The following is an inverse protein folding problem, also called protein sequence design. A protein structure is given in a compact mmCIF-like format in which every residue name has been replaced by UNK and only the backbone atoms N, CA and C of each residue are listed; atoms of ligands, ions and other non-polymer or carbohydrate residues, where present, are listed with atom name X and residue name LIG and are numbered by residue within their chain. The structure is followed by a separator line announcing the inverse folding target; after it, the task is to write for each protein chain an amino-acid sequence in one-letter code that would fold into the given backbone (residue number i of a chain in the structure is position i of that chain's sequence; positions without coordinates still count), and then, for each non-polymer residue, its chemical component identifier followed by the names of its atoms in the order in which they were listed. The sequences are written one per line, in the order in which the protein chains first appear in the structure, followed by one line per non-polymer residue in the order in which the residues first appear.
data_IF_896050586379
#
_entry.id   IF_896050586379
#
_cell.length_a   1.000
_cell.length_b   1.000
_cell.length_c   1.000
_cell.angle_alpha   90.00
_cell.angle_beta   90.00
_cell.angle_gamma   90.00
#
_symmetry.space_group_name_H-M   'P 1'
#
loop_
_entity.id
_entity.type
_entity.pdbx_description
1 polymer ?
#
# COMPACT_ATOMS: atom_id res chain seq x y z
N UNK A 1 4.02 3.58 -3.64
CA UNK A 1 5.47 3.22 -5.07
C UNK A 1 5.13 2.10 -4.97
N UNK A 2 5.67 1.36 -5.90
CA UNK A 2 5.66 -0.11 -6.65
C UNK A 2 7.35 -0.46 -6.89
N UNK A 3 7.46 -1.20 -7.44
CA UNK A 3 9.06 -1.92 -8.36
C UNK A 3 7.68 -2.27 -9.34
N UNK A 4 8.90 -2.14 -11.04
CA UNK A 4 8.47 -2.40 -11.93
C UNK A 4 9.50 -3.28 -12.62
N UNK A 5 9.58 -3.89 -13.17
CA UNK A 5 10.08 -5.00 -14.35
C UNK A 5 9.63 -5.16 -15.45
N UNK A 6 10.02 -5.17 -16.65
CA UNK A 6 9.43 -5.82 -17.82
C UNK A 6 9.49 -7.12 -17.91
N UNK A 7 9.24 -8.29 -18.59
CA UNK A 7 8.56 -9.37 -18.28
C UNK A 7 10.35 -9.91 -19.17
N UNK A 8 10.15 -8.87 -20.64
CA UNK A 8 11.65 -9.25 -21.53
C UNK A 8 12.72 -8.65 -21.29
N UNK A 9 12.63 -7.42 -20.17
CA UNK A 9 13.77 -6.71 -19.63
C UNK A 9 14.69 -6.87 -18.71
N UNK A 10 15.83 -6.77 -18.32
CA UNK A 10 16.41 -6.61 -17.25
C UNK A 10 15.92 -5.40 -16.51
N UNK A 11 16.40 -4.59 -17.02
CA UNK A 11 15.98 -2.84 -16.36
C UNK A 11 14.32 -3.01 -15.18
N UNK A 12 15.38 -2.71 -14.24
CA UNK A 12 14.29 -2.80 -12.85
C UNK A 12 13.96 -1.50 -12.16
N UNK A 13 12.97 -0.83 -12.06
CA UNK A 13 12.64 0.54 -11.89
C UNK A 13 11.99 0.37 -10.51
N UNK A 14 11.82 1.57 -9.50
CA UNK A 14 11.43 2.00 -8.97
C UNK A 14 10.68 3.02 -8.92
N UNK A 15 9.17 2.93 -9.19
CA UNK A 15 8.26 4.12 -9.23
C UNK A 15 7.54 4.74 -7.82
N UNK A 16 7.55 5.80 -7.38
CA UNK A 16 6.83 6.67 -5.85
C UNK A 16 6.04 7.47 -6.70
N UNK A 17 5.31 7.88 -5.53
CA UNK A 17 4.75 9.00 -5.78
C UNK A 17 4.61 9.90 -4.56
N UNK A 18 4.85 11.36 -4.36
CA UNK A 18 4.94 12.06 -3.46
C UNK A 18 3.63 12.98 -3.01
N UNK A 19 3.29 13.96 -2.41
CA UNK A 19 2.38 14.61 -1.38
C UNK A 19 1.96 15.29 -2.24
N UNK A 20 3.19 16.22 -3.27
CA UNK A 20 2.49 17.20 -4.13
C UNK A 20 2.07 16.86 -5.81
N UNK A 21 1.93 15.55 -5.95
CA UNK A 21 1.30 14.39 -7.19
C UNK A 21 2.99 14.58 -8.37
N UNK A 22 3.68 14.31 -7.83
CA UNK A 22 4.95 13.97 -8.59
C UNK A 22 4.75 12.60 -8.67
N UNK A 23 5.69 11.73 -9.61
CA UNK A 23 5.65 10.56 -9.99
C UNK A 23 6.86 10.60 -10.24
N UNK A 24 8.45 10.01 -9.54
CA UNK A 24 9.74 9.59 -9.60
C UNK A 24 9.57 8.27 -10.12
N UNK A 25 10.77 7.96 -11.22
CA UNK A 25 10.85 7.04 -11.34
C UNK A 25 12.36 6.87 -11.32
N UNK A 26 12.94 5.81 -10.54
CA UNK A 26 14.35 5.57 -10.36
C UNK A 26 15.15 4.25 -11.03
N UNK A 27 15.67 3.91 -11.85
CA UNK A 27 16.11 3.02 -12.56
C UNK A 27 17.29 2.22 -11.75
N UNK A 28 17.43 1.11 -11.46
CA UNK A 28 18.14 0.44 -11.25
C UNK A 28 19.53 0.33 -12.40
N UNK A 29 21.23 0.76 -12.19
CA UNK A 29 22.19 0.64 -13.15
C UNK A 29 22.37 -0.68 -13.30
N UNK A 30 22.03 -1.58 -14.25
CA UNK A 30 22.65 -3.29 -13.95
C UNK A 30 23.52 -3.49 -13.81
N UNK A 31 23.75 -4.50 -13.16
CA UNK A 31 24.95 -5.03 -12.56
C UNK A 31 25.78 -4.50 -11.30
N UNK A 32 24.61 -3.30 -10.65
CA UNK A 32 25.50 -2.20 -9.53
C UNK A 32 24.07 -2.22 -8.70
N UNK A 33 24.63 -1.44 -7.50
CA UNK A 33 23.61 -0.85 -6.38
C UNK A 33 23.23 0.32 -6.43
N UNK A 34 23.76 1.43 -7.84
CA UNK A 34 23.20 2.37 -8.08
C UNK A 34 22.25 2.53 -8.99
N UNK A 35 21.54 3.66 -8.76
CA UNK A 35 20.23 4.15 -9.56
C UNK A 35 20.13 5.22 -9.74
N UNK A 36 19.39 6.08 -11.23
CA UNK A 36 19.09 6.90 -11.83
C UNK A 36 18.01 7.75 -12.03
N UNK A 37 17.68 8.42 -11.95
CA UNK A 37 16.32 9.49 -12.35
C UNK A 37 16.41 9.25 -13.61
N UNK A 38 15.13 8.64 -13.99
CA UNK A 38 14.81 8.73 -14.92
C UNK A 38 13.91 10.03 -15.68
N UNK A 39 12.87 10.26 -14.61
CA UNK A 39 11.91 11.37 -14.59
C UNK A 39 11.54 11.81 -13.10
N UNK A 40 10.92 13.12 -13.01
CA UNK A 40 10.21 13.53 -12.06
C UNK A 40 9.15 14.06 -12.72
N UNK A 41 8.14 13.66 -13.06
CA UNK A 41 6.87 14.03 -13.37
C UNK A 41 5.79 14.75 -12.35
N UNK A 42 5.32 15.93 -12.83
CA UNK A 42 4.05 16.46 -12.04
C UNK A 42 2.55 15.81 -12.59
N UNK A 43 2.09 15.14 -12.18
CA UNK A 43 0.76 14.16 -12.86
C UNK A 43 -0.24 15.35 -12.13
N UNK A 44 -1.35 15.39 -13.08
CA UNK A 44 -2.54 15.79 -12.79
C UNK A 44 -2.98 17.39 -11.88
N UNK A 45 -3.59 17.14 -10.76
CA UNK A 45 -3.57 18.63 -9.30
C UNK A 45 -3.05 18.64 -8.95
N UNK A 46 -1.82 18.27 -9.04
CA UNK A 46 -0.65 18.54 -7.48
C UNK A 46 -1.10 18.04 -6.39
N UNK A 47 -2.25 16.86 -6.24
CA UNK A 47 -2.68 15.85 -5.17
C UNK A 47 -1.25 15.24 -4.80
N UNK A 48 -1.92 14.48 -3.49
CA UNK A 48 -1.07 13.49 -3.25
C UNK A 48 -0.96 12.11 -3.89
N UNK A 49 0.12 11.61 -4.84
CA UNK A 49 -0.35 10.34 -5.05
C UNK A 49 -0.33 9.23 -3.97
N UNK A 50 -1.56 8.70 -4.17
CA UNK A 50 -1.80 7.55 -2.84
C UNK A 50 -1.88 6.04 -2.86
N UNK A 51 -1.82 5.73 -4.11
CA UNK A 51 -1.95 4.16 -4.60
C UNK A 51 -0.90 4.47 -5.81
N UNK A 52 -0.47 3.14 -6.15
CA UNK A 52 0.39 2.68 -7.63
C UNK A 52 -0.04 1.21 -7.26
N UNK A 53 0.33 0.76 -8.58
CA UNK A 53 0.01 -0.70 -9.24
C UNK A 53 0.54 -0.70 -10.85
N UNK A 54 1.38 -2.12 -10.86
CA UNK A 54 1.85 -2.28 -12.08
C UNK A 54 1.28 -4.37 -12.61
N UNK A 55 1.11 -3.85 -13.95
CA UNK A 55 0.67 -5.14 -14.28
C UNK A 55 1.84 -5.80 -15.46
N UNK A 56 3.21 -6.41 -15.17
CA UNK A 56 3.99 -6.69 -15.79
C UNK A 56 3.29 -7.52 -17.14
N UNK A 57 2.54 -8.36 -17.34
CA UNK A 57 2.12 -8.51 -18.57
C UNK A 57 1.04 -7.67 -18.95
N UNK A 58 0.40 -6.91 -19.55
CA UNK A 58 0.06 -5.63 -19.54
C UNK A 58 0.91 -4.21 -20.01
N UNK A 59 2.24 -4.34 -19.32
CA UNK A 59 3.29 -2.88 -18.94
C UNK A 59 2.16 -2.12 -18.74
N UNK A 60 1.52 -1.86 -17.31
CA UNK A 60 0.68 -0.77 -17.36
C UNK A 60 0.38 -0.44 -15.87
N UNK A 61 0.89 1.08 -15.69
CA UNK A 61 1.15 1.33 -14.49
C UNK A 61 -0.22 1.96 -14.45
N UNK A 62 -0.81 1.72 -13.16
CA UNK A 62 -2.05 2.44 -12.18
C UNK A 62 -1.79 3.09 -11.36
N UNK A 63 -2.30 4.51 -11.30
CA UNK A 63 -1.67 5.04 -10.01
C UNK A 63 -3.48 5.58 -9.32
N UNK A 64 -3.30 6.42 -8.61
CA UNK A 64 -4.59 7.13 -7.76
C UNK A 64 -3.78 8.51 -7.44
N UNK A 65 -4.85 9.32 -6.99
CA UNK A 65 -4.53 10.60 -6.38
C UNK A 65 -5.42 10.51 -5.14
N UNK A 66 -5.66 11.81 -4.37
CA UNK A 66 -6.08 12.34 -3.32
C UNK A 66 -7.53 12.87 -3.40
N UNK A 67 -7.44 13.40 -4.84
CA UNK A 67 -8.52 13.91 -5.59
C UNK A 67 -9.49 12.97 -5.93
N UNK A 68 -9.21 11.43 -5.76
CA UNK A 68 -9.96 10.68 -6.76
C UNK A 68 -9.45 10.21 -8.05
N UNK A 69 -8.63 11.11 -8.41
CA UNK A 69 -8.30 11.06 -10.11
C UNK A 69 -7.66 9.85 -10.18
N UNK A 70 -7.57 8.93 -11.32
CA UNK A 70 -7.23 7.64 -11.19
C UNK A 70 -6.75 7.69 -13.14
N UNK A 71 -5.30 6.84 -13.07
CA UNK A 71 -4.88 7.53 -14.23
C UNK A 71 -3.83 6.11 -14.54
N UNK A 72 -4.00 5.85 -15.53
CA UNK A 72 -3.39 4.34 -16.67
C UNK A 72 -2.01 4.77 -17.23
N UNK A 73 -1.00 4.62 -17.06
CA UNK A 73 0.05 4.78 -18.57
C UNK A 73 0.27 3.48 -18.55
N UNK A 74 0.74 3.24 -20.17
CA UNK A 74 1.54 1.98 -20.67
C UNK A 74 2.90 2.61 -20.75
N UNK A 75 3.63 1.50 -19.97
CA UNK A 75 5.03 1.84 -19.72
C UNK A 75 6.01 0.76 -21.11
N UNK A 76 6.63 1.55 -21.69
CA UNK A 76 7.58 1.48 -23.02
C UNK A 76 8.89 0.48 -22.33
N UNK A 77 9.47 -0.05 -23.27
CA UNK A 77 11.01 -0.57 -23.20
C UNK A 77 12.04 0.99 -22.27
N UNK A 78 11.76 1.88 -22.39
CA UNK A 78 12.44 2.81 -22.15
C UNK A 78 12.39 3.35 -20.48
N UNK A 79 10.98 2.44 -19.87
CA UNK A 79 10.22 2.68 -18.78
C UNK A 79 9.32 4.21 -18.60
N UNK A 80 9.23 4.72 -20.12
CA UNK A 80 8.25 5.92 -20.00
C UNK A 80 7.04 5.71 -20.67
N UNK A 81 6.15 6.91 -19.48
CA UNK A 81 4.76 7.02 -19.69
C UNK A 81 4.02 7.51 -21.05
N UNK A 82 3.12 6.78 -21.49
CA UNK A 82 2.23 7.02 -22.14
C UNK A 82 0.75 6.69 -21.67
N UNK A 83 0.39 7.69 -21.95
CA UNK A 83 -1.15 8.29 -21.51
C UNK A 83 -2.06 7.39 -21.57
N UNK A 84 -2.80 6.39 -21.09
CA UNK A 84 -3.64 5.67 -22.02
C UNK A 84 -5.09 6.02 -21.23
N UNK A 85 -5.51 5.95 -19.54
CA UNK A 85 -6.90 6.01 -19.60
C UNK A 85 -6.55 7.37 -17.99
N UNK A 86 -7.65 8.29 -17.93
CA UNK A 86 -7.27 9.23 -16.33
C UNK A 86 -8.98 9.57 -16.51
N UNK A 87 -9.41 9.14 -15.51
CA UNK A 87 -11.07 9.37 -14.96
C UNK A 87 -10.73 10.09 -13.66
N UNK A 88 -11.80 10.33 -13.20
CA UNK A 88 -12.27 11.16 -12.07
C UNK A 88 -13.44 10.47 -11.04
N UNK A 89 -13.62 9.88 -9.94
CA UNK A 89 -14.20 9.58 -8.98
C UNK A 89 -14.59 9.93 -8.10
N UNK A 90 -15.59 11.23 -8.24
CA UNK A 90 -16.06 12.19 -7.30
C UNK A 90 -15.95 11.92 -5.68
N UNK A 91 -15.36 12.34 -4.56
CA UNK A 91 -15.46 12.30 -3.45
C UNK A 91 -14.63 11.44 -2.90
N UNK A 92 -13.86 10.47 -3.82
CA UNK A 92 -12.87 8.95 -3.85
C UNK A 92 -11.59 9.57 -3.04
N UNK A 93 -11.32 9.42 -1.93
CA UNK A 93 -10.14 9.09 -1.11
C UNK A 93 -9.55 7.67 -1.38
N UNK A 94 -9.12 7.62 -2.44
CA UNK A 94 -8.62 6.32 -3.04
C UNK A 94 -7.12 5.87 -2.08
N UNK A 95 -7.18 4.78 -1.38
CA UNK A 95 -6.18 4.46 -0.58
C UNK A 95 -5.52 3.24 -1.25
N UNK A 96 -6.12 2.35 -1.96
CA UNK A 96 -5.24 1.17 -2.70
C UNK A 96 -5.96 1.15 -3.82
N UNK A 97 -4.57 0.58 -5.08
CA UNK A 97 -5.23 0.25 -6.67
C UNK A 97 -4.38 -0.79 -6.88
N UNK A 98 -5.14 -2.15 -7.65
CA UNK A 98 -5.08 -3.29 -8.08
C UNK A 98 -5.51 -3.36 -9.36
N UNK A 99 -4.44 -4.09 -10.46
CA UNK A 99 -4.98 -4.48 -11.41
C UNK A 99 -5.61 -5.67 -11.40
N UNK A 100 -6.45 -6.95 -12.46
CA UNK A 100 -7.21 -7.74 -12.19
C UNK A 100 -6.74 -8.34 -13.21
N UNK A 101 -6.52 -9.55 -13.10
CA UNK A 101 -6.30 -10.89 -14.31
C UNK A 101 -7.31 -11.40 -14.94
N UNK A 102 -8.43 -10.04 -15.71
CA UNK A 102 -9.53 -10.65 -16.29
C UNK A 102 -9.32 -10.52 -18.03
N UNK A 103 -8.42 -11.29 -18.50
CA UNK A 103 -7.68 -10.81 -19.73
C UNK A 103 -7.48 -9.88 -19.93
N UNK A 104 -7.26 -9.49 -21.58
CA UNK A 104 -6.56 -8.08 -21.94
C UNK A 104 -7.51 -6.72 -21.75
N UNK A 105 -8.67 -6.96 -20.93
CA UNK A 105 -9.31 -5.62 -20.62
C UNK A 105 -8.46 -5.50 -19.03
N UNK A 106 -8.07 -6.01 -18.47
CA UNK A 106 -7.07 -5.63 -17.32
C UNK A 106 -7.83 -4.31 -16.17
N UNK A 107 -9.02 -5.19 -15.72
CA UNK A 107 -10.06 -4.09 -14.93
C UNK A 107 -9.16 -3.51 -13.62
N UNK A 108 -9.70 -3.09 -13.30
CA UNK A 108 -8.60 -1.89 -11.82
C UNK A 108 -9.88 -1.78 -10.65
N UNK A 109 -9.19 -2.23 -9.39
CA UNK A 109 -10.03 -2.55 -8.59
C UNK A 109 -9.17 -0.87 -7.65
N UNK A 110 -10.29 -0.46 -7.60
CA UNK A 110 -9.88 0.64 -6.74
C UNK A 110 -10.38 0.87 -5.01
N UNK A 111 -10.04 0.70 -3.81
CA UNK A 111 -10.10 0.54 -2.23
C UNK A 111 -9.88 1.98 -2.00
N UNK A 112 -10.85 2.62 -1.35
CA UNK A 112 -11.22 4.14 -0.77
C UNK A 112 -11.77 4.27 -0.15
N UNK A 113 -12.35 5.76 0.84
CA UNK A 113 -13.18 6.33 1.17
C UNK A 113 -13.86 7.43 0.32
N UNK A 114 -15.44 7.60 0.45
CA UNK A 114 -15.85 8.61 0.11
C UNK A 114 -16.13 9.51 1.01
N UNK A 115 -15.55 10.60 0.48
CA UNK A 115 -15.85 11.80 1.12
C UNK A 115 -17.20 12.44 1.37
N UNK A 116 -18.06 12.36 2.63
CA UNK A 116 -19.34 12.78 2.47
C UNK A 116 -19.09 14.31 3.03
N UNK A 117 -20.62 15.46 3.03
CA UNK A 117 -20.24 16.46 3.04
C UNK A 117 -20.42 17.06 4.64
N UNK A 118 -20.46 16.05 5.73
CA UNK A 118 -20.46 16.21 7.16
C UNK A 118 -19.83 14.64 7.73
N UNK A 119 -18.78 14.43 7.84
CA UNK A 119 -18.53 13.73 8.90
C UNK A 119 -18.37 12.17 8.69
N UNK A 120 -19.14 11.73 7.55
CA UNK A 120 -19.41 10.46 7.11
C UNK A 120 -18.53 9.83 5.93
N UNK A 121 -17.21 9.23 6.58
CA UNK A 121 -16.39 8.68 5.13
C UNK A 121 -17.06 7.08 4.93
N UNK A 122 -18.22 6.74 3.55
CA UNK A 122 -18.39 5.17 3.60
C UNK A 122 -17.39 4.63 2.77
N UNK A 123 -16.49 3.82 3.53
CA UNK A 123 -15.67 2.47 2.53
C UNK A 123 -16.12 2.31 1.31
N UNK A 124 -15.83 2.26 0.61
CA UNK A 124 -16.09 1.64 -1.08
C UNK A 124 -14.95 1.33 -1.60
N UNK A 125 -15.35 0.40 -2.43
CA UNK A 125 -13.92 -0.14 -3.40
C UNK A 125 -15.13 -0.60 -4.96
N UNK A 126 -14.49 0.16 -5.66
CA UNK A 126 -15.00 0.62 -7.43
C UNK A 126 -14.15 -0.77 -8.15
N UNK A 127 -14.96 -1.15 -8.88
CA UNK A 127 -14.54 -1.75 -10.33
C UNK A 127 -14.62 -1.23 -11.08
N UNK A 128 -13.48 -0.91 -12.04
CA UNK A 128 -13.31 0.07 -13.31
C UNK A 128 -13.26 -0.73 -14.24
N UNK A 129 -13.40 -0.42 -15.36
CA UNK A 129 -13.24 -0.91 -17.07
C UNK A 129 -11.81 -0.56 -17.32
N UNK A 130 -10.61 -1.44 -17.40
CA UNK A 130 -8.88 -1.08 -17.83
C UNK A 130 -8.66 -0.70 -19.34
N UNK A 131 -10.27 -0.31 -19.71
CA UNK A 131 -9.94 -0.18 -21.18
C UNK A 131 -10.37 1.69 -21.48
N UNK A 132 -11.51 2.32 -20.39
CA UNK A 132 -11.94 3.31 -20.81
C UNK A 132 -12.13 4.15 -19.26
N UNK A 133 -12.04 3.26 -17.88
CA UNK A 133 -11.72 3.79 -16.42
C UNK A 133 -13.58 3.51 -16.29
N UNK A 134 -14.43 3.83 -16.73
CA UNK A 134 -15.38 3.68 -16.16
C UNK A 134 -16.02 2.69 -15.62
N UNK A 135 -17.17 3.21 -13.80
CA UNK A 135 -17.07 2.34 -12.97
C UNK A 135 -17.92 1.35 -13.42
N UNK A 136 -17.40 0.13 -13.24
CA UNK A 136 -18.44 -1.50 -13.40
C UNK A 136 -19.53 -1.21 -12.07
N UNK A 137 -19.04 -1.62 -11.23
CA UNK A 137 -19.48 -1.95 -10.01
C UNK A 137 -18.85 -1.20 -8.82
N UNK A 138 -19.92 -0.76 -7.73
CA UNK A 138 -19.19 -0.41 -6.68
C UNK A 138 -19.35 -1.24 -5.67
N UNK A 139 -18.77 -1.47 -4.40
CA UNK A 139 -19.19 -2.11 -3.01
C UNK A 139 -19.35 -1.47 -2.58
N UNK A 140 -19.83 -1.43 -1.10
CA UNK A 140 -19.51 -1.04 0.54
C UNK A 140 -18.40 -2.18 0.78
N UNK A 141 -17.58 -1.25 1.47
CA UNK A 141 -16.22 -2.12 2.16
C UNK A 141 -16.19 -2.64 3.60
N UNK A 142 -16.97 -1.71 4.12
CA UNK A 142 -17.32 -1.55 5.47
C UNK A 142 -16.56 -0.88 6.43
N UNK A 143 -16.54 -0.21 7.53
CA UNK A 143 -15.18 0.16 8.32
C UNK A 143 -15.04 1.84 7.60
N UNK A 144 -13.64 2.16 8.36
CA UNK A 144 -12.95 3.06 7.61
C UNK A 144 -11.71 2.00 6.87
N UNK A 145 -11.48 2.65 5.34
CA UNK A 145 -10.26 1.91 5.07
C UNK A 145 -9.02 2.68 4.93
N UNK A 146 -7.85 2.29 6.07
CA UNK A 146 -7.35 2.81 6.25
C UNK A 146 -6.08 2.16 4.93
N UNK A 147 -5.86 0.77 4.74
CA UNK A 147 -5.47 0.53 3.35
C UNK A 147 -6.24 -1.02 3.25
N UNK A 148 -5.59 -1.07 1.48
CA UNK A 148 -6.27 -2.45 1.46
C UNK A 148 -4.84 -3.41 0.89
N UNK A 149 -5.19 -4.35 0.57
CA UNK A 149 -4.37 -5.82 -0.23
C UNK A 149 -4.75 -6.92 -0.61
N UNK A 150 -4.75 -6.75 -1.93
CA UNK A 150 -5.37 -7.83 -2.56
C UNK A 150 -4.46 -8.98 -3.43
N UNK A 151 -5.07 -10.20 -3.58
CA UNK A 151 -4.33 -11.32 -4.50
C UNK A 151 -5.60 -11.25 -5.89
N UNK A 152 -5.34 -11.06 -6.98
CA UNK A 152 -6.46 -10.99 -7.63
C UNK A 152 -6.63 -12.52 -8.54
N UNK A 153 -5.53 -12.92 -8.65
CA UNK A 153 -5.82 -14.42 -8.92
C UNK A 153 -6.47 -15.04 -8.27
N UNK A 154 -6.70 -15.26 -6.97
CA UNK A 154 -7.58 -15.54 -6.02
C UNK A 154 -8.78 -15.09 -5.32
N UNK A 155 -9.09 -14.00 -5.94
CA UNK A 155 -10.52 -13.23 -5.91
C UNK A 155 -10.12 -12.69 -4.27
N UNK A 156 -9.32 -12.29 -3.42
CA UNK A 156 -9.70 -11.68 -2.32
C UNK A 156 -8.53 -10.78 -2.11
N UNK A 157 -9.26 -10.02 -0.95
CA UNK A 157 -8.55 -9.05 -0.59
C UNK A 157 -8.53 -8.83 1.22
N UNK A 158 -7.83 -7.84 1.55
CA UNK A 158 -7.66 -7.52 3.30
C UNK A 158 -7.69 -6.50 3.05
N UNK A 159 -8.64 -5.64 4.11
CA UNK A 159 -8.99 -4.07 4.74
C UNK A 159 -8.20 -3.85 5.81
N UNK A 160 -7.26 -3.04 5.91
CA UNK A 160 -7.31 -2.28 7.49
C UNK A 160 -8.20 -1.61 8.01
N UNK A 161 -8.92 -1.70 8.91
CA UNK A 161 -9.88 -0.68 9.21
C UNK A 161 -8.95 -0.02 10.75
N UNK A 162 -8.63 0.92 10.95
CA UNK A 162 -7.49 1.59 11.61
C UNK A 162 -8.74 1.57 13.21
N UNK A 163 -9.98 1.49 13.15
CA UNK A 163 -10.83 1.60 14.31
C UNK A 163 -11.02 -0.19 14.95
N UNK A 164 -10.95 -1.12 14.35
CA UNK A 164 -11.07 -2.61 14.45
C UNK A 164 -10.27 -3.50 14.08
N UNK A 165 -9.12 -3.69 13.83
CA UNK A 165 -7.89 -3.97 13.15
C UNK A 165 -7.99 -4.58 11.68
N UNK A 166 -7.78 -5.31 11.60
CA UNK A 166 -7.45 -5.86 9.72
C UNK A 166 -9.11 -7.19 10.05
N UNK A 167 -9.59 -6.65 8.75
CA UNK A 167 -10.65 -7.66 7.95
C UNK A 167 -9.95 -8.26 7.05
N UNK A 168 -9.58 -9.40 6.91
CA UNK A 168 -10.03 -10.24 5.94
C UNK A 168 -11.33 -10.30 5.36
N UNK A 169 -11.39 -9.80 3.63
CA UNK A 169 -12.52 -10.11 3.33
C UNK A 169 -12.25 -11.43 2.01
N UNK A 170 -13.65 -11.83 1.80
CA UNK A 170 -13.43 -13.00 0.41
C UNK A 170 -14.36 -12.75 -0.32
N UNK A 171 -13.91 -12.41 -1.75
CA UNK A 171 -15.01 -12.24 -3.37
C UNK A 171 -15.61 -11.27 -2.87
N UNK A 172 -15.13 -10.66 -4.30
CA UNK A 172 -16.48 -9.92 -4.64
C UNK A 172 -17.56 -10.80 -5.22
N UNK A 173 -18.32 -10.57 -4.50
CA UNK A 173 -19.90 -10.92 -5.11
C UNK A 173 -21.31 -11.44 -4.37
N UNK A 174 -19.90 -11.83 -2.92
CA UNK A 174 -21.15 -12.43 -1.71
C UNK A 174 -21.74 -11.49 -0.70
N UNK A 175 -21.36 -10.39 -0.54
CA UNK A 175 -20.94 -9.24 0.84
C UNK A 175 -20.89 -10.32 2.22
N UNK A 176 -20.39 -11.20 1.93
CA UNK A 176 -19.84 -11.78 3.40
C UNK A 176 -18.63 -11.29 3.83
N UNK A 177 -18.89 -10.69 4.48
CA UNK A 177 -17.76 -9.87 5.53
C UNK A 177 -17.01 -11.11 6.76
N UNK A 178 -16.22 -11.16 6.71
CA UNK A 178 -15.61 -12.09 7.58
C UNK A 178 -15.58 -11.29 9.01
N UNK A 179 -15.80 -11.82 10.10
CA UNK A 179 -15.72 -10.93 11.29
C UNK A 179 -14.02 -10.69 11.50
N UNK A 180 -13.69 -9.16 11.62
CA UNK A 180 -12.69 -8.18 11.69
C UNK A 180 -11.64 -9.13 12.97
N UNK A 181 -10.74 -9.20 12.08
CA UNK A 181 -9.62 -9.71 13.26
C UNK A 181 -9.59 -8.60 14.47
N UNK A 182 -9.92 -8.91 15.28
CA UNK A 182 -9.46 -7.72 16.43
C UNK A 182 -8.45 -7.27 17.64
N UNK A 183 -7.47 -6.44 16.91
CA UNK A 183 -6.35 -5.89 17.69
C UNK A 183 -7.39 -4.40 18.81
N UNK A 184 -7.27 -4.96 19.29
CA UNK A 184 -7.79 -4.06 20.83
C UNK A 184 -7.15 -2.29 20.30
N UNK A 185 -7.10 -1.85 19.91
CA UNK A 185 -6.33 -0.49 19.94
C UNK A 185 -5.94 0.36 21.15
N UNK A 186 -5.08 0.14 21.46
CA UNK A 186 -4.25 1.15 22.56
C UNK A 186 -4.54 2.93 22.30
N UNK A 187 -3.92 3.54 21.44
CA UNK A 187 -3.82 4.43 21.09
C UNK A 187 -5.09 5.16 20.02
N UNK A 188 -4.59 6.00 19.40
CA UNK A 188 -5.36 6.74 18.18
C UNK A 188 -5.46 5.91 17.40
N UNK A 189 -6.54 5.42 16.45
CA UNK A 189 -6.54 4.77 15.05
C UNK A 189 -5.29 5.71 13.75
N UNK A 190 -4.45 4.60 13.45
CA UNK A 190 -3.50 5.62 12.18
C UNK A 190 -4.13 4.45 11.50
N UNK A 191 -3.65 4.44 10.17
CA UNK A 191 -3.70 3.55 8.68
C UNK A 191 -2.54 2.80 8.84
N UNK A 192 -2.71 1.76 8.54
CA UNK A 192 -2.16 0.98 8.39
C UNK A 192 -1.66 -0.05 7.55
N UNK A 193 -0.42 -0.07 6.72
CA UNK A 193 -0.69 -1.32 5.73
C UNK A 193 -1.05 -2.68 6.24
N UNK A 194 -1.52 -3.45 5.20
CA UNK A 194 -1.54 -4.70 5.28
C UNK A 194 -1.35 -5.95 3.82
N UNK A 195 -0.69 -6.43 4.51
CA UNK A 195 0.05 -7.22 3.72
C UNK A 195 -0.54 -9.06 3.26
N UNK A 196 -0.18 -9.63 1.82
CA UNK A 196 -0.45 -11.24 1.80
C UNK A 196 0.74 -11.96 1.86
N UNK A 197 0.83 -13.11 2.75
CA UNK A 197 1.79 -13.94 2.19
C UNK A 197 1.44 -15.39 2.61
N UNK A 198 2.39 -15.95 2.16
CA UNK A 198 1.70 -17.62 1.88
C UNK A 198 0.66 -17.80 1.39
N UNK A 199 0.65 -17.58 0.19
CA UNK A 199 -0.09 -16.93 -1.44
C UNK A 199 -1.35 -16.76 -0.59
N UNK A 200 -1.45 -15.65 0.07
CA UNK A 200 -2.68 -15.18 0.67
C UNK A 200 -3.70 -16.48 1.55
N UNK A 201 -2.38 -17.20 2.48
CA UNK A 201 -2.92 -18.17 3.16
C UNK A 201 -2.48 -16.99 4.48
N UNK A 202 -1.53 -16.04 5.01
CA UNK A 202 -2.01 -15.36 5.94
C UNK A 202 -1.82 -13.89 5.90
N UNK A 203 -2.70 -13.28 6.68
CA UNK A 203 -2.84 -11.69 6.41
C UNK A 203 -1.94 -11.34 7.48
N UNK A 204 -0.87 -10.07 7.29
CA UNK A 204 -0.06 -9.68 7.73
C UNK A 204 -0.76 -7.75 8.42
N UNK A 205 -0.56 -7.75 9.41
CA UNK A 205 -0.42 -6.14 10.03
C UNK A 205 0.32 -5.83 11.25
N UNK A 206 0.54 -4.51 11.16
CA UNK A 206 0.94 -3.69 12.16
C UNK A 206 -0.15 -3.56 13.12
N UNK A 207 0.83 -3.02 14.39
CA UNK A 207 -0.22 -2.47 15.63
C UNK A 207 0.45 -0.82 15.81
N UNK A 208 -0.67 -0.15 16.89
CA UNK A 208 -0.37 0.66 17.86
C UNK A 208 0.40 0.53 18.39
N UNK A 209 1.03 -0.52 19.04
CA UNK A 209 2.11 -1.17 20.21
C UNK A 209 2.81 -1.99 19.63
N UNK A 210 3.74 -2.17 18.93
CA UNK A 210 5.02 -2.53 18.62
C UNK A 210 4.61 -3.75 18.46
N UNK A 211 3.25 -4.81 18.08
CA UNK A 211 3.16 -5.94 17.65
C UNK A 211 2.71 -6.02 16.27
N UNK A 212 3.32 -6.92 15.29
CA UNK A 212 2.52 -7.68 14.20
C UNK A 212 1.95 -8.39 14.56
N UNK A 213 0.79 -8.88 13.87
CA UNK A 213 -0.03 -9.61 13.53
C UNK A 213 0.04 -10.20 12.47
N UNK A 214 -0.04 -11.99 13.08
CA UNK A 214 -0.56 -12.81 11.22
C UNK A 214 -1.80 -13.89 11.74
N UNK A 215 -2.41 -13.24 10.77
CA UNK A 215 -4.03 -13.92 10.89
C UNK A 215 -3.94 -14.86 9.96
N UNK A 216 -4.33 -16.40 10.03
CA UNK A 216 -4.42 -17.49 9.09
C UNK A 216 -5.94 -17.08 8.68
N UNK A 217 -6.02 -17.09 7.41
CA UNK A 217 -7.74 -17.05 6.83
C UNK A 217 -8.22 -17.70 7.35
N UNK A 218 -7.78 -19.20 7.34
CA UNK A 218 -9.07 -20.74 7.14
C UNK A 218 -9.40 -20.77 8.54
N UNK A 219 -8.69 -20.72 9.71
CA UNK A 219 -9.24 -21.25 11.07
C UNK A 219 -9.11 -19.88 11.55
N UNK A 220 -8.61 -18.69 11.50
CA UNK A 220 -8.60 -17.55 12.12
C UNK A 220 -7.86 -17.48 13.51
N UNK A 221 -6.57 -18.66 13.38
CA UNK A 221 -5.90 -18.33 14.14
C UNK A 221 -5.00 -17.30 14.54
N UNK A 222 -4.20 -16.82 15.14
CA UNK A 222 -3.67 -15.46 15.39
C UNK A 222 -1.78 -15.87 15.85
N UNK A 223 -1.15 -15.52 15.13
CA UNK A 223 0.39 -15.18 15.37
C UNK A 223 1.02 -13.60 15.39
N UNK A 224 1.90 -13.98 16.84
CA UNK A 224 2.44 -12.38 16.99
C UNK A 224 3.91 -12.48 16.82
N UNK A 225 4.77 -11.33 16.45
CA UNK A 225 5.87 -10.59 16.04
C UNK A 225 5.70 -9.68 17.02
N UNK A 226 7.11 -10.09 17.90
CA UNK A 226 6.99 -9.01 18.40
C UNK A 226 8.09 -7.49 17.87
N UNK A 227 7.89 -6.95 18.06
CA UNK A 227 8.96 -5.28 18.15
C UNK A 227 9.79 -5.09 19.19
N UNK A 228 10.95 -4.11 19.25
CA UNK A 228 11.46 -3.49 20.37
C UNK A 228 10.31 -2.28 20.83
N UNK A 229 9.68 -2.64 21.39
CA UNK A 229 8.93 -1.24 22.46
C UNK A 229 7.51 -1.50 21.71
N UNK A 230 7.25 -0.30 22.25
CA UNK A 230 5.48 -0.08 21.67
C UNK A 230 5.07 0.95 21.11
N UNK A 231 6.17 1.41 19.96
CA UNK A 231 5.53 2.25 19.04
C UNK A 231 4.81 1.36 17.76
N UNK A 232 4.32 2.29 16.81
CA UNK A 232 3.15 1.92 16.12
C UNK A 232 4.29 0.83 14.74
N UNK A 233 3.92 0.24 14.27
CA UNK A 233 4.11 -0.32 13.43
C UNK A 233 3.06 -0.17 12.17
N UNK A 234 3.22 0.68 10.79
CA UNK A 234 2.80 1.38 10.19
C UNK A 234 2.79 0.83 8.62
N UNK A 235 4.01 0.24 8.22
CA UNK A 235 4.27 0.02 7.44
C UNK A 235 4.70 -1.69 7.23
N UNK A 236 4.12 -2.61 6.55
CA UNK A 236 4.48 -3.94 6.83
C UNK A 236 4.15 -4.39 5.00
N UNK A 237 5.51 -5.49 4.86
CA UNK A 237 5.63 -5.92 3.22
C UNK A 237 6.35 -7.27 3.44
N UNK A 238 5.58 -7.83 2.74
CA UNK A 238 5.86 -9.64 2.42
C UNK A 238 6.97 -9.75 1.16
N UNK A 239 7.69 -10.95 1.35
CA UNK A 239 7.96 -10.79 0.08
C UNK A 239 8.22 -12.72 0.63
N UNK A 240 8.22 -13.22 -1.06
CA UNK A 240 9.28 -14.58 -0.79
C UNK A 240 10.70 -14.84 -1.48
N UNK A 241 11.83 -14.76 -0.63
CA UNK A 241 13.17 -14.70 -1.35
C UNK A 241 13.49 -16.26 -1.06
N UNK A 242 13.95 -16.01 -2.30
CA UNK A 242 14.63 -18.15 -1.99
C UNK A 242 13.68 -19.06 -1.66
N UNK A 243 12.46 -18.88 -2.11
CA UNK A 243 11.74 -19.61 -1.25
C UNK A 243 10.67 -19.38 -0.02
N UNK A 244 11.65 -18.54 0.90
CA UNK A 244 11.43 -18.24 2.31
C UNK A 244 10.21 -17.09 2.22
N UNK A 245 9.19 -17.27 3.18
CA UNK A 245 8.56 -16.54 3.37
C UNK A 245 9.05 -15.53 4.29
N UNK A 246 9.14 -14.21 3.92
CA UNK A 246 9.70 -12.94 4.60
C UNK A 246 8.76 -12.10 4.84
N UNK A 247 8.89 -11.36 6.27
CA UNK A 247 7.93 -10.24 6.87
C UNK A 247 9.12 -9.28 7.02
N UNK A 248 8.72 -8.41 5.84
CA UNK A 248 9.12 -6.48 7.10
C UNK A 248 8.32 -5.69 7.00
N UNK A 249 9.04 -5.34 8.57
CA UNK A 249 7.89 -4.38 8.77
C UNK A 249 9.04 -2.61 9.33
N UNK A 250 8.21 -1.35 9.47
CA UNK A 250 8.66 -0.85 10.08
C UNK A 250 8.27 -0.08 11.38
N UNK A 251 8.64 0.40 12.25
CA UNK A 251 7.81 1.45 13.44
C UNK A 251 7.90 2.37 12.73
N UNK A 252 6.98 3.60 13.27
CA UNK A 252 6.77 4.92 13.26
C UNK A 252 6.97 5.59 14.34
N UNK A 253 7.59 6.33 14.75
CA UNK A 253 7.74 7.23 16.03
C UNK A 253 7.37 8.69 15.74
N UNK A 254 7.41 9.62 16.93
CA UNK A 254 7.38 10.89 17.03
C UNK A 254 8.61 11.59 16.42
N UNK A 255 8.45 13.03 15.51
CA UNK A 255 10.01 13.12 15.43
C UNK A 255 10.45 13.87 16.35
N UNK A 256 11.66 13.60 16.28
CA UNK A 256 12.87 13.71 17.76
C UNK A 256 12.77 12.69 18.72
N UNK A 257 12.24 11.40 18.64
CA UNK A 257 12.72 10.37 19.63
C UNK A 257 13.63 9.42 18.63
N UNK A 258 13.73 8.40 19.31
CA UNK A 258 14.82 7.14 18.87
C UNK A 258 14.41 6.90 17.61
N UNK A 259 15.65 6.59 16.88
CA UNK A 259 15.64 6.13 15.60
C UNK A 259 14.21 5.08 15.03
N UNK A 260 13.71 4.78 13.95
CA UNK A 260 12.92 4.21 13.18
C UNK A 260 13.95 2.72 12.87
N UNK A 261 12.73 1.95 13.45
CA UNK A 261 13.68 0.36 13.05
C UNK A 261 13.45 -0.30 11.94
N UNK A 262 13.95 -0.85 10.98
CA UNK A 262 13.21 -2.01 10.40
C UNK A 262 13.29 -3.36 10.53
N UNK A 263 12.67 -4.28 10.60
CA UNK A 263 12.94 -5.77 11.57
C UNK A 263 12.21 -6.55 9.94
N UNK A 264 13.09 -7.47 10.10
CA UNK A 264 12.52 -8.45 9.09
C UNK A 264 12.41 -9.52 9.88
N UNK A 265 11.67 -10.76 9.78
CA UNK A 265 11.27 -12.11 10.14
C UNK A 265 11.53 -12.90 8.72
N UNK A 266 12.12 -13.65 8.82
CA UNK A 266 11.97 -15.17 8.06
C UNK A 266 11.60 -16.31 8.95
N UNK A 267 10.56 -16.92 8.17
CA UNK A 267 9.83 -18.43 8.77
C UNK A 267 10.85 -19.34 8.55
N UNK A 268 10.97 -20.14 9.49
CA UNK A 268 12.27 -20.84 9.57
C UNK A 268 12.18 -22.25 8.95
N UNK A 269 12.41 -22.39 7.50
CA UNK A 269 12.54 -23.81 6.82
C UNK A 269 12.68 -24.80 7.92
N UNK A 270 11.92 -26.20 8.18
CA UNK A 270 12.28 -27.29 8.95
C UNK A 270 13.41 -27.89 8.13
N UNK A 271 14.40 -28.24 8.32
CA UNK A 271 15.45 -28.65 7.99
C UNK A 271 14.93 -29.99 7.17
N UNK A 272 14.90 -29.18 5.75
CA UNK A 272 14.70 -30.66 4.60
C UNK A 272 15.88 -30.98 4.69
N UNK A 273 15.64 -32.62 4.69
CA UNK A 273 16.04 -33.45 5.09
C UNK A 273 17.37 -33.76 4.02
N UNK A 274 18.45 -33.64 4.13
CA UNK A 274 19.70 -33.70 3.34
C UNK A 274 20.02 -34.15 2.09
N UNK A 275 18.97 -33.43 1.43
CA UNK A 275 18.84 -33.96 -0.54
C UNK A 275 18.41 -32.40 -0.87
N UNK A 276 19.20 -31.59 -1.39
CA UNK A 276 18.88 -30.19 -2.05
C UNK A 276 19.68 -28.86 -1.81
N UNK A 277 20.60 -29.12 -1.32
CA UNK A 277 21.71 -28.01 -1.21
C UNK A 277 21.60 -27.46 -2.71
N UNK A 278 21.16 -26.72 -3.31
CA UNK A 278 21.40 -25.79 -4.57
C UNK A 278 22.25 -24.02 -3.87
N UNK A 279 23.29 -23.94 -3.72
CA UNK A 279 24.50 -22.68 -3.58
C UNK A 279 23.99 -21.69 -4.48
N UNK A 280 23.40 -20.80 -3.76
CA UNK A 280 22.86 -19.76 -4.89
C UNK A 280 22.98 -17.87 -3.57
N UNK A 281 24.08 -18.57 -3.03
CA UNK A 281 24.69 -17.23 -2.06
C UNK A 281 24.35 -15.91 -2.50
N UNK A 282 24.26 -15.47 -3.82
CA UNK A 282 24.89 -13.57 -4.24
C UNK A 282 23.92 -13.24 -4.65
N UNK A 283 22.85 -14.28 -4.39
CA UNK A 283 21.16 -13.10 -5.19
C UNK A 283 20.58 -12.65 -3.82
N UNK A 284 20.96 -13.43 -2.64
CA UNK A 284 20.13 -13.06 -1.03
C UNK A 284 20.83 -11.21 -0.77
N UNK A 285 21.66 -10.80 -0.76
CA UNK A 285 22.25 -9.61 -0.41
C UNK A 285 21.04 -8.47 -1.29
N UNK A 286 21.49 -8.64 -2.28
CA UNK A 286 20.51 -7.62 -3.53
C UNK A 286 18.50 -7.76 -3.22
N UNK A 287 17.89 -8.56 -2.99
CA UNK A 287 17.13 -9.07 -2.62
C UNK A 287 17.13 -8.27 -0.95
N UNK A 288 17.98 -8.42 -0.26
CA UNK A 288 17.67 -7.61 1.22
C UNK A 288 17.82 -6.20 1.38
N UNK A 289 19.01 -5.73 0.31
CA UNK A 289 18.90 -4.26 -0.12
C UNK A 289 17.47 -3.93 -0.90
N UNK A 290 16.99 -4.06 -1.71
CA UNK A 290 15.50 -4.22 -2.36
C UNK A 290 14.76 -3.91 -1.14
N UNK A 291 14.21 -4.40 -0.50
CA UNK A 291 13.18 -4.35 0.48
C UNK A 291 13.88 -3.56 1.78
N UNK A 292 14.50 -3.33 1.70
CA UNK A 292 14.92 -2.22 2.95
C UNK A 292 15.37 -0.97 2.04
N UNK A 293 15.27 -0.44 0.80
CA UNK A 293 15.22 0.87 -0.04
C UNK A 293 13.98 1.19 -0.08
N UNK A 294 12.98 0.20 -1.05
CA UNK A 294 11.72 0.75 -0.90
C UNK A 294 10.68 0.90 0.57
N UNK A 295 11.19 0.30 1.81
CA UNK A 295 10.66 0.43 3.14
C UNK A 295 11.25 1.93 3.50
N UNK A 296 12.33 2.04 3.22
CA UNK A 296 13.09 3.24 3.64
C UNK A 296 12.51 4.32 2.97
N UNK A 297 12.19 4.66 1.93
CA UNK A 297 11.17 5.59 1.16
C UNK A 297 9.80 5.13 1.10
N UNK A 298 9.33 4.51 1.95
CA UNK A 298 8.18 4.66 2.58
C UNK A 298 7.63 5.11 3.69
N UNK A 299 8.59 5.24 4.62
CA UNK A 299 8.53 5.51 6.26
C UNK A 299 9.45 7.60 5.63
N UNK A 300 9.55 7.30 4.58
CA UNK A 300 9.60 8.80 4.56
C UNK A 300 8.71 9.74 3.89
N UNK A 301 7.79 9.28 2.88
CA UNK A 301 6.56 9.41 2.20
C UNK A 301 5.79 9.66 3.27
N UNK A 302 5.64 8.68 4.81
CA UNK A 302 4.54 8.62 6.11
C UNK A 302 4.47 9.56 6.79
N UNK A 303 5.94 9.61 7.17
CA UNK A 303 5.91 10.85 7.94
C UNK A 303 5.84 12.32 7.85
N UNK A 304 5.64 12.69 6.06
CA UNK A 304 5.57 13.80 5.29
C UNK A 304 4.24 13.96 5.86
N UNK A 305 3.21 13.10 5.35
CA UNK A 305 1.80 13.11 4.72
C UNK A 305 1.06 13.23 6.01
N UNK A 306 1.33 12.92 7.33
CA UNK A 306 0.85 12.98 8.82
C UNK A 306 1.06 14.55 9.53
N UNK A 307 2.18 15.15 9.17
CA UNK A 307 2.76 16.13 9.61
C UNK A 307 1.95 17.16 8.64
N UNK A 308 1.93 17.45 7.46
CA UNK A 308 0.69 18.19 7.37
C UNK A 308 -0.69 18.05 7.43
N UNK A 309 -0.97 16.63 7.99
CA UNK A 309 -2.53 16.96 7.67
C UNK A 309 -2.84 17.18 9.30
N UNK A 310 -1.88 17.19 10.20
CA UNK A 310 -1.58 17.44 11.44
C UNK A 310 -1.82 19.34 11.60
N UNK A 311 -0.53 19.93 10.50
CA UNK A 311 -0.56 20.90 10.73
C UNK A 311 -2.23 21.81 9.66
N UNK A 312 -2.86 20.99 8.61
CA UNK A 312 -3.86 21.68 8.35
C UNK A 312 -5.41 21.42 9.11
N UNK A 313 -5.18 20.73 10.21
CA UNK A 313 -6.30 20.54 11.50
C UNK A 313 -6.08 21.55 11.91
N UNK A 314 -4.74 22.03 12.26
CA UNK A 314 -4.65 23.06 13.23
C UNK A 314 -4.81 24.75 12.75
N UNK A 315 -4.76 24.68 11.40
CA UNK A 315 -4.87 25.97 10.25
C UNK A 315 -6.76 26.10 10.48
N UNK A 316 -6.98 24.71 10.49
CA UNK A 316 -8.51 25.35 10.20
C UNK A 316 -9.10 25.44 11.44
N UNK A 317 -8.33 25.02 12.42
CA UNK A 317 -9.09 24.65 13.93
C UNK A 317 -8.78 26.91 14.30
N UNK A 318 -7.66 27.27 13.89
CA UNK A 318 -7.01 28.45 14.22
C UNK A 318 -8.31 29.73 13.11
N UNK A 319 -8.40 29.57 12.03
CA UNK A 319 -9.53 30.20 11.39
C UNK A 319 -10.87 29.58 11.52
N UNK A 320 -11.42 28.86 12.55
CA UNK A 320 -12.34 28.47 12.76
C UNK A 320 -12.75 29.79 13.87
N UNK A 321 -11.46 29.50 15.00
CA UNK A 321 -11.50 30.61 16.04
C UNK A 321 -11.27 31.96 15.88
N UNK A 322 -10.72 32.37 14.98
CA UNK A 322 -10.81 33.57 14.59
C UNK A 322 -12.74 34.24 13.99
N UNK A 323 -13.05 33.38 13.12
CA UNK A 323 -14.12 33.18 12.74
C UNK A 323 -15.53 33.81 13.10
N UNK A 324 -15.13 32.57 14.78
CA UNK A 324 -16.22 33.02 15.87
C UNK A 324 -15.77 33.84 16.39
N UNK A 325 -14.54 34.94 16.71
CA UNK A 325 -13.99 35.70 17.10
C UNK A 325 -14.97 36.92 16.86
N UNK A 326 -15.09 37.18 15.36
CA UNK A 326 -15.71 38.33 14.27
C UNK A 326 -16.96 38.55 14.58
N UNK A 327 -17.07 37.53 14.45
CA UNK A 327 -19.20 37.75 15.20
C UNK A 327 -19.57 38.08 16.75
N UNK A 328 -19.02 38.10 17.47
CA UNK A 328 -19.18 39.22 19.01
C UNK A 328 -18.41 40.10 18.87
N UNK A 329 -18.48 40.85 17.45
CA UNK A 329 -17.89 42.29 17.91
C UNK A 329 -18.67 43.06 16.75
#
# INVERSE_FOLDING_TARGET
MTWIQGEDDADEALIYGTLRGYLICWRQIKDTTDFEELYCLHIGSATEITALDFDPPSRRLALSTRNGTIQVHQVDAHMSLHGHISVSIQNCDARAIYFLPNGESRNIMVFGCRSGKMYSTTPVAYLLRGNDGSVIESYDAGGIIGNATMNAAKDVFGIDDPSQGVSPLSSFGLGRRSKPFQSRPLKTPRPRQVAFTQDSKIVVSGSDHGIIYMFERRDGSVSKLTTEGTAWVQTVTTANVDGISTIVAANSRDVGTEMSKIYIWKKQSQPLGAAEIIENDTLTLACKNWLIIGLLVALLTFNFSHMLSLVLCIWDLVDSFWRGMMLFT
#
